data_IF_225574147946
#
_entry.id   IF_225574147946
#
_cell.length_a   1.000
_cell.length_b   1.000
_cell.length_c   1.000
_cell.angle_alpha   90.00
_cell.angle_beta   90.00
_cell.angle_gamma   90.00
#
_symmetry.space_group_name_H-M   'P 1'
#
loop_
_entity.id
_entity.type
_entity.pdbx_description
1 polymer ?
#
# COMPACT_ATOMS: atom_id res chain seq x y z
N UNK A 1 0.98 19.33 12.81
CA UNK A 1 0.46 18.66 11.50
C UNK A 1 0.87 17.25 10.92
N UNK A 2 0.35 16.15 10.55
CA UNK A 2 0.69 15.36 9.86
C UNK A 2 1.69 16.07 8.65
N UNK A 3 3.11 15.63 8.09
CA UNK A 3 3.72 15.85 6.85
C UNK A 3 3.35 14.52 5.86
N UNK A 4 2.09 14.35 5.26
CA UNK A 4 2.35 13.22 4.53
C UNK A 4 2.73 13.63 3.09
N UNK A 5 3.57 12.84 2.65
CA UNK A 5 4.12 13.05 1.10
C UNK A 5 3.11 11.94 -0.22
N UNK A 6 2.68 11.16 0.28
CA UNK A 6 1.81 10.36 -0.52
C UNK A 6 0.91 9.47 0.39
N UNK A 7 -0.31 9.68 -0.10
CA UNK A 7 -1.45 8.73 0.39
C UNK A 7 -2.04 8.07 -0.81
N UNK A 8 -2.77 6.32 -0.30
CA UNK A 8 -4.24 6.14 -1.43
C UNK A 8 -4.94 5.75 -0.46
N UNK A 9 -6.08 5.10 -0.71
CA UNK A 9 -7.56 5.28 -0.02
C UNK A 9 -8.38 4.20 -0.76
N UNK A 10 -8.64 3.45 -0.11
CA UNK A 10 -9.99 2.16 -0.71
C UNK A 10 -10.79 1.89 0.57
N UNK A 11 -12.05 2.11 0.10
CA UNK A 11 -13.45 2.56 0.54
C UNK A 11 -14.07 0.93 0.14
N UNK A 12 -14.32 0.36 1.30
CA UNK A 12 -15.28 -0.88 1.68
C UNK A 12 -15.80 -1.57 0.16
N UNK A 13 -17.10 -0.59 -0.03
CA UNK A 13 -17.72 -0.78 -1.13
C UNK A 13 -17.62 -0.58 -2.21
N UNK A 14 -15.97 -0.37 -2.71
CA UNK A 14 -15.24 -0.46 -3.86
C UNK A 14 -14.67 -2.00 -4.11
N UNK A 15 -14.87 -2.62 -3.08
CA UNK A 15 -15.12 -4.23 -2.95
C UNK A 15 -16.13 -4.82 -3.69
N UNK A 16 -16.41 -5.75 -4.58
CA UNK A 16 -17.25 -6.31 -5.06
C UNK A 16 -17.68 -7.02 -4.29
N UNK A 17 -19.59 -7.20 -3.16
CA UNK A 17 -19.96 -7.76 -2.30
C UNK A 17 -19.97 -6.95 -1.14
N UNK A 18 -18.42 -6.50 -0.52
CA UNK A 18 -18.48 -5.58 0.57
C UNK A 18 -19.97 -4.30 0.75
N UNK A 19 -20.09 -4.39 1.66
CA UNK A 19 -20.66 -2.98 2.00
C UNK A 19 -20.39 -2.62 3.83
N UNK A 20 -19.27 -2.55 4.16
CA UNK A 20 -18.65 -2.25 4.71
C UNK A 20 -18.53 -0.73 4.94
N UNK A 21 -18.19 -0.32 5.68
CA UNK A 21 -18.75 1.29 6.26
C UNK A 21 -17.31 2.09 6.39
N UNK A 22 -16.07 1.70 6.37
CA UNK A 22 -14.36 2.10 6.14
C UNK A 22 -14.18 2.65 5.16
N UNK A 23 -13.71 3.57 5.29
CA UNK A 23 -12.61 4.42 4.03
C UNK A 23 -11.11 3.89 4.64
N UNK A 24 -10.33 2.64 4.32
CA UNK A 24 -8.90 2.54 4.47
C UNK A 24 -8.19 3.25 3.46
N UNK A 25 -6.73 4.14 4.88
CA UNK A 25 -5.82 5.14 4.28
C UNK A 25 -4.61 4.78 4.13
N UNK A 26 -3.57 4.89 3.33
CA UNK A 26 -2.60 4.54 3.85
C UNK A 26 -1.76 5.66 3.25
N UNK A 27 -0.52 6.20 4.44
CA UNK A 27 0.00 7.32 3.85
C UNK A 27 1.68 7.13 4.23
N UNK A 28 2.50 7.93 3.80
CA UNK A 28 4.15 8.01 3.93
C UNK A 28 3.84 9.09 5.16
N UNK A 29 4.72 8.68 6.26
CA UNK A 29 4.71 9.79 7.32
C UNK A 29 6.08 10.00 7.83
N UNK A 30 6.18 11.52 7.69
CA UNK A 30 7.92 11.92 7.67
C UNK A 30 8.18 12.67 9.45
N UNK A 31 6.74 12.92 10.48
CA UNK A 31 6.93 13.33 11.52
C UNK A 31 7.83 12.31 12.44
N UNK A 32 7.75 12.69 13.67
CA UNK A 32 8.73 12.02 14.90
C UNK A 32 9.03 10.79 14.85
N UNK A 33 8.33 9.41 14.33
CA UNK A 33 8.35 8.28 13.85
C UNK A 33 8.22 8.36 12.40
N UNK A 34 9.03 7.92 11.25
CA UNK A 34 9.19 7.94 10.36
C UNK A 34 8.78 6.90 9.40
N UNK A 35 7.87 6.85 8.54
CA UNK A 35 7.20 5.38 8.12
C UNK A 35 5.80 5.33 7.66
N UNK A 36 5.62 4.34 6.64
CA UNK A 36 4.30 3.97 6.23
C UNK A 36 3.21 3.40 7.11
N UNK A 37 2.15 4.08 7.23
CA UNK A 37 1.08 3.95 8.32
C UNK A 37 -0.40 3.63 7.98
N UNK A 38 -1.26 3.64 8.42
CA UNK A 38 -2.66 2.97 8.05
C UNK A 38 -3.63 3.56 8.90
N UNK A 39 -4.67 4.39 8.41
CA UNK A 39 -5.63 5.10 9.44
C UNK A 39 -6.67 4.43 8.63
N UNK A 40 -8.12 4.44 9.23
CA UNK A 40 -9.46 4.38 8.61
C UNK A 40 -10.37 5.70 8.88
N UNK A 41 -11.34 6.09 8.16
CA UNK A 41 -11.96 6.77 8.48
C UNK A 41 -13.79 5.79 8.23
N UNK A 42 -14.44 5.40 9.35
CA UNK A 42 -15.51 4.65 9.70
C UNK A 42 -16.61 6.00 9.24
N UNK A 43 -17.53 5.75 7.94
CA UNK A 43 -18.39 6.09 7.77
C UNK A 43 -19.74 6.46 7.91
N UNK A 44 -20.24 5.07 8.95
CA UNK A 44 -21.27 4.97 10.16
C UNK A 44 -21.15 6.41 11.02
N UNK A 45 -20.43 6.40 11.80
CA UNK A 45 -20.43 7.28 12.66
C UNK A 45 -19.37 8.52 12.46
N UNK A 46 -18.62 8.63 11.36
CA UNK A 46 -17.54 9.93 11.15
C UNK A 46 -15.89 9.41 12.30
N UNK A 47 -15.72 8.49 12.96
CA UNK A 47 -14.77 8.34 13.48
C UNK A 47 -13.61 7.83 13.09
N UNK A 48 -12.12 8.77 13.54
CA UNK A 48 -10.96 7.84 13.16
C UNK A 48 -10.48 6.84 13.85
N UNK A 49 -9.62 6.44 13.35
CA UNK A 49 -9.68 4.93 14.04
C UNK A 49 -7.82 4.07 13.13
N UNK A 50 -7.04 2.95 13.78
CA UNK A 50 -6.13 3.18 13.31
C UNK A 50 -5.13 3.64 14.27
N UNK A 51 -3.94 4.32 12.85
CA UNK A 51 -2.48 4.71 13.14
C UNK A 51 -1.48 3.75 13.77
N UNK A 52 -1.95 2.96 12.97
CA UNK A 52 -0.60 1.05 12.79
C UNK A 52 0.26 1.72 11.65
N UNK A 53 1.43 1.44 12.07
CA UNK A 53 2.70 1.30 11.71
C UNK A 53 2.72 -0.12 11.24
N UNK A 54 2.76 0.35 9.43
CA UNK A 54 2.68 -0.94 8.50
C UNK A 54 4.41 -1.43 8.45
N UNK A 55 5.28 0.09 8.17
CA UNK A 55 7.05 -0.02 8.23
C UNK A 55 7.58 1.31 8.67
N UNK A 56 8.71 0.57 9.03
CA UNK A 56 9.37 1.94 9.48
C UNK A 56 10.04 2.53 8.40
N UNK A 57 10.44 3.78 8.06
CA UNK A 57 11.61 3.96 7.09
C UNK A 57 13.05 3.28 7.01
N UNK A 58 13.02 2.54 5.95
CA UNK A 58 14.20 2.01 6.23
C UNK A 58 15.25 2.74 6.13
N UNK A 59 16.83 1.93 5.98
CA UNK A 59 17.64 2.82 5.36
C UNK A 59 18.32 3.53 6.46
N UNK A 60 18.60 4.74 6.04
CA UNK A 60 19.23 5.92 7.26
C UNK A 60 17.63 5.83 8.34
N UNK A 61 16.47 5.69 8.35
CA UNK A 61 15.50 6.05 8.75
C UNK A 61 14.74 7.63 8.61
N UNK A 62 14.79 7.94 8.05
CA UNK A 62 14.67 9.40 7.43
C UNK A 62 13.71 9.47 5.56
N UNK A 63 12.61 9.66 5.50
CA UNK A 63 12.35 10.07 3.92
C UNK A 63 13.06 10.53 3.31
N UNK A 64 13.39 10.95 1.91
CA UNK A 64 14.06 12.23 0.77
C UNK A 64 12.96 12.65 1.37
N UNK A 65 14.15 14.32 1.23
CA UNK A 65 13.22 15.44 1.69
C UNK A 65 11.88 16.13 0.25
N UNK A 66 12.77 15.75 -0.54
CA UNK A 66 12.38 16.25 -1.97
C UNK A 66 11.01 15.58 -2.42
N UNK A 67 10.03 16.65 -3.19
CA UNK A 67 8.53 15.99 -3.66
C UNK A 67 8.51 15.73 -4.93
N UNK A 68 7.71 14.58 -4.93
CA UNK A 68 7.99 13.94 -6.79
C UNK A 68 7.19 12.59 -6.45
N UNK A 69 6.60 12.44 -7.55
CA UNK A 69 6.16 10.28 -7.27
C UNK A 69 7.17 9.82 -6.99
N UNK A 70 8.07 9.91 -8.03
CA UNK A 70 9.49 9.16 -8.00
C UNK A 70 9.73 8.68 -6.47
N UNK A 71 9.32 9.40 -5.35
CA UNK A 71 9.96 9.38 -4.02
C UNK A 71 9.01 8.92 -3.26
N UNK A 72 8.04 8.82 -3.20
CA UNK A 72 7.33 7.84 -2.24
C UNK A 72 5.63 7.60 -3.40
N UNK A 73 5.85 6.30 -3.25
CA UNK A 73 4.48 5.68 -3.81
C UNK A 73 3.61 5.02 -2.37
N UNK A 74 2.38 4.87 -2.43
CA UNK A 74 1.79 4.26 -1.67
C UNK A 74 0.55 3.50 -2.81
N UNK A 75 0.12 2.38 -2.20
CA UNK A 75 -1.12 2.22 -2.59
C UNK A 75 -1.86 1.02 -2.04
N UNK A 76 -3.53 1.10 -1.93
CA UNK A 76 -3.61 0.21 -0.88
C UNK A 76 -4.82 -0.07 -1.30
N UNK A 77 -5.54 -1.43 -1.41
CA UNK A 77 -6.90 -1.98 -1.60
C UNK A 77 -7.14 -3.23 -0.51
N UNK A 78 -8.70 -3.70 -0.84
CA UNK A 78 -9.01 -4.72 0.08
C UNK A 78 -9.34 -6.02 -1.01
N UNK A 79 -9.00 -6.97 -0.68
CA UNK A 79 -9.36 -8.67 -1.38
C UNK A 79 -10.48 -8.78 -1.35
N UNK A 80 -11.55 -9.50 -2.42
CA UNK A 80 -12.79 -9.93 -2.12
C UNK A 80 -13.09 -11.00 -0.50
N UNK A 81 -12.11 -11.25 0.16
CA UNK A 81 -11.27 -12.10 1.01
C UNK A 81 -11.85 -11.44 2.03
N UNK A 82 -11.59 -9.85 1.81
CA UNK A 82 -11.63 -9.16 3.33
C UNK A 82 -10.34 -8.79 3.28
N UNK A 83 -9.25 -9.16 2.63
CA UNK A 83 -7.45 -9.06 3.38
C UNK A 83 -7.57 -7.62 2.86
N UNK A 84 -6.56 -6.65 3.72
CA UNK A 84 -6.43 -5.38 2.93
C UNK A 84 -4.42 -6.00 2.71
N UNK A 85 -4.24 -5.23 1.61
CA UNK A 85 -2.83 -5.37 0.35
C UNK A 85 -2.55 -3.89 0.10
N UNK A 86 -0.95 -3.82 0.65
CA UNK A 86 -0.43 -2.24 0.71
C UNK A 86 1.08 -2.63 -0.32
N UNK A 87 0.70 -2.16 -1.51
CA UNK A 87 2.31 -1.60 -1.96
C UNK A 87 3.41 -0.47 -1.69
N UNK A 88 4.05 -0.57 -1.49
CA UNK A 88 4.58 0.47 -0.86
C UNK A 88 6.30 0.69 -1.33
N UNK A 89 6.58 1.82 -1.83
CA UNK A 89 8.01 2.42 -2.62
C UNK A 89 8.16 3.77 -2.00
N UNK A 90 9.05 4.27 -1.65
CA UNK A 90 9.70 5.02 -1.15
C UNK A 90 11.56 5.24 -1.48
N UNK A 91 11.75 6.47 -1.01
CA UNK A 91 13.55 6.75 -0.75
C UNK A 91 13.90 7.04 0.32
N UNK A 92 14.84 6.89 0.74
CA UNK A 92 15.45 7.10 1.99
C UNK A 92 16.57 8.91 1.82
N UNK A 93 16.54 9.22 2.56
CA UNK A 93 17.10 10.75 3.22
C UNK A 93 18.92 10.30 1.95
N UNK A 94 19.56 9.00 2.32
CA UNK A 94 20.50 8.54 1.31
C UNK A 94 20.44 8.42 -0.34
N UNK A 95 19.37 8.77 -1.05
CA UNK A 95 18.92 8.08 -2.01
C UNK A 95 18.81 6.60 -2.34
N UNK A 96 18.02 5.95 -1.30
CA UNK A 96 18.53 4.77 -1.61
C UNK A 96 16.84 4.13 -1.60
N UNK A 97 16.29 3.71 -2.68
CA UNK A 97 15.36 3.41 -2.94
C UNK A 97 14.85 2.00 -2.01
N UNK A 98 13.70 1.72 -1.58
CA UNK A 98 12.78 0.72 -1.11
C UNK A 98 11.54 0.59 -1.68
N UNK A 99 11.25 -0.52 -1.81
CA UNK A 99 10.16 -0.99 -2.19
C UNK A 99 9.43 -2.33 -1.41
N UNK A 100 8.31 -2.65 -1.11
CA UNK A 100 7.60 -3.97 0.04
C UNK A 100 6.31 -4.09 -0.38
N UNK A 101 5.71 -5.02 0.13
CA UNK A 101 4.06 -5.44 -0.07
C UNK A 101 3.81 -6.21 1.58
N UNK A 102 2.86 -5.53 1.78
CA UNK A 102 1.97 -6.12 2.45
C UNK A 102 0.70 -6.82 2.76
N UNK A 103 0.56 -7.57 3.50
CA UNK A 103 -1.38 -7.33 3.83
C UNK A 103 -1.55 -7.81 5.23
N UNK A 104 -2.97 -8.00 5.61
CA UNK A 104 -3.30 -7.77 6.83
C UNK A 104 -4.62 -8.11 6.91
N UNK A 105 -5.32 -9.21 7.74
CA UNK A 105 -6.27 -9.48 7.94
C UNK A 105 -7.32 -9.10 9.11
N UNK A 106 -6.36 -7.75 9.36
CA UNK A 106 -7.39 -7.23 10.38
C UNK A 106 -7.18 -6.20 10.17
N UNK A 107 -6.33 -5.15 10.11
CA UNK A 107 -5.86 -3.58 9.94
C UNK A 107 -4.30 -3.56 11.00
N UNK A 108 -5.05 -4.65 11.70
CA UNK A 108 -3.57 -4.20 12.87
C UNK A 108 -2.17 -4.80 12.36
N UNK A 109 -2.38 -6.40 12.14
CA UNK A 109 -1.42 -7.17 12.26
C UNK A 109 -0.81 -7.27 10.21
N UNK A 110 0.46 -6.27 10.33
CA UNK A 110 0.43 -6.35 9.25
C UNK A 110 1.95 -7.74 8.52
N UNK A 111 1.77 -8.14 7.73
CA UNK A 111 2.88 -8.91 7.09
C UNK A 111 3.57 -8.39 5.89
N UNK A 112 4.53 -8.69 5.99
CA UNK A 112 5.43 -8.76 4.76
C UNK A 112 5.21 -9.77 3.79
N UNK A 113 5.19 -9.50 2.38
CA UNK A 113 5.13 -10.54 1.41
C UNK A 113 6.10 -10.21 0.45
N UNK A 114 6.64 -11.50 -0.17
CA UNK A 114 7.51 -11.27 -1.69
C UNK A 114 7.00 -10.31 -2.66
N UNK A 115 8.23 -9.07 -2.93
CA UNK A 115 7.82 -7.69 -3.09
C UNK A 115 7.07 -8.10 -4.63
N UNK A 116 5.83 -7.30 -4.76
CA UNK A 116 5.20 -6.61 -6.73
C UNK A 116 6.53 -6.12 -7.53
N UNK A 117 6.80 -5.60 -6.75
CA UNK A 117 8.10 -4.86 -8.15
C UNK A 117 9.19 -5.54 -8.40
N UNK A 118 9.21 -5.24 -9.67
CA UNK A 118 10.21 -6.00 -10.76
C UNK A 118 11.74 -5.39 -10.90
N UNK A 119 11.45 -3.66 -10.47
CA UNK A 119 12.66 -3.09 -10.35
C UNK A 119 12.24 -1.78 -9.40
N UNK A 120 13.34 -1.12 -9.18
CA UNK A 120 13.03 -0.10 -8.42
C UNK A 120 12.41 1.59 -9.06
N UNK A 121 12.48 1.16 -10.18
CA UNK A 121 11.82 2.17 -11.06
C UNK A 121 10.13 2.48 -10.70
N UNK A 122 9.80 0.83 -11.18
CA UNK A 122 8.21 0.66 -11.10
C UNK A 122 6.95 1.45 -10.44
N UNK A 123 6.46 1.45 -10.76
CA UNK A 123 5.09 2.35 -9.45
C UNK A 123 4.10 1.03 -10.22
N UNK A 124 2.82 0.77 -8.82
CA UNK A 124 2.04 -0.08 -8.54
C UNK A 124 0.91 0.24 -8.33
N UNK A 125 -0.08 0.57 -8.46
CA UNK A 125 -1.28 0.27 -7.92
C UNK A 125 -2.88 -0.71 -8.01
N UNK A 126 -2.67 -1.29 -6.71
CA UNK A 126 -3.39 -2.11 -6.48
C UNK A 126 -5.03 -2.54 -7.09
N UNK A 127 -5.65 -3.36 -7.02
CA UNK A 127 -7.10 -3.55 -7.12
C UNK A 127 -7.23 -5.59 -6.63
N UNK A 128 -8.43 -5.24 -6.04
CA UNK A 128 -9.06 -6.89 -6.10
C UNK A 128 -9.15 -7.32 -6.86
N UNK A 129 -8.35 -8.88 -6.75
CA UNK A 129 -8.83 -9.94 -7.66
C UNK A 129 -9.79 -10.57 -8.56
N UNK A 130 -9.85 -11.04 -9.37
CA UNK A 130 -11.20 -11.76 -9.58
C UNK A 130 -10.88 -12.99 -10.08
N UNK A 131 -9.69 -13.18 -9.55
CA UNK A 131 -9.19 -14.95 -9.56
C UNK A 131 -9.95 -15.78 -8.93
N UNK A 132 -9.47 -16.93 -8.95
CA UNK A 132 -10.22 -18.39 -8.49
C UNK A 132 -10.33 -18.11 -6.63
N UNK A 133 -9.00 -17.81 -6.42
CA UNK A 133 -8.54 -16.76 -4.73
C UNK A 133 -9.53 -15.58 -4.61
N UNK A 134 -9.49 -15.33 -3.39
CA UNK A 134 -10.59 -14.55 -3.35
C UNK A 134 -9.18 -13.59 -2.46
N UNK A 135 -8.38 -14.18 -2.19
CA UNK A 135 -7.21 -12.80 -1.36
C UNK A 135 -5.92 -12.53 -2.43
N UNK A 136 -6.54 -12.92 -3.93
CA UNK A 136 -5.45 -12.16 -4.91
C UNK A 136 -5.69 -11.15 -5.24
N UNK A 137 -4.76 -10.30 -5.71
CA UNK A 137 -4.76 -8.66 -5.87
C UNK A 137 -3.99 -8.59 -7.03
N UNK A 138 -4.77 -7.54 -7.98
CA UNK A 138 -4.27 -6.96 -9.23
C UNK A 138 -3.47 -5.85 -8.61
N UNK A 139 -1.90 -6.08 -9.51
CA UNK A 139 -1.30 -4.62 -9.71
C UNK A 139 -1.07 -4.10 -10.94
N UNK A 140 -1.74 -3.19 -11.37
CA UNK A 140 -1.17 -2.65 -12.25
C UNK A 140 0.31 -1.76 -12.33
N UNK A 141 1.28 -2.00 -13.47
CA UNK A 141 2.64 -1.21 -13.25
C UNK A 141 2.85 -0.60 -14.35
N UNK A 142 3.13 0.56 -14.17
CA UNK A 142 4.46 1.23 -15.05
C UNK A 142 5.87 0.96 -14.73
N UNK A 143 6.03 0.23 -15.65
CA UNK A 143 7.59 0.46 -15.87
C UNK A 143 8.19 1.54 -16.66
N UNK A 144 8.29 2.31 -15.75
CA UNK A 144 9.14 3.97 -16.17
C UNK A 144 10.38 3.42 -17.08
N UNK A 145 11.27 2.29 -16.81
CA UNK A 145 12.72 2.41 -17.52
C UNK A 145 12.19 2.20 -18.94
N UNK A 146 10.83 0.82 -19.15
CA UNK A 146 10.76 0.40 -20.34
C UNK A 146 9.72 1.09 -21.36
N UNK A 147 8.87 2.33 -20.27
CA UNK A 147 7.57 2.74 -20.98
C UNK A 147 6.97 2.05 -20.92
N UNK A 148 6.43 0.68 -20.02
CA UNK A 148 5.62 -0.29 -20.68
C UNK A 148 4.23 -0.11 -19.56
N UNK A 149 3.09 -0.23 -19.38
CA UNK A 149 2.10 -0.87 -18.44
C UNK A 149 1.89 -2.31 -18.65
N UNK A 150 1.67 -3.15 -17.38
CA UNK A 150 1.66 -4.17 -17.03
C UNK A 150 0.45 -4.49 -16.01
N UNK A 151 0.08 -5.37 -16.26
CA UNK A 151 -0.77 -6.26 -15.63
C UNK A 151 -0.42 -7.24 -14.71
N UNK A 152 -0.19 -7.59 -13.37
CA UNK A 152 0.28 -8.89 -12.86
C UNK A 152 -0.36 -8.97 -11.63
N UNK A 153 -0.98 -10.43 -11.72
CA UNK A 153 -1.79 -10.97 -10.46
C UNK A 153 -0.64 -11.34 -9.02
N UNK A 154 -1.21 -10.98 -7.83
CA UNK A 154 -0.28 -11.92 -7.07
C UNK A 154 -1.11 -12.68 -6.48
N UNK A 155 -1.07 -13.97 -6.42
CA UNK A 155 -1.79 -15.23 -6.25
C UNK A 155 -1.45 -15.49 -4.80
N UNK A 156 -1.90 -15.50 -4.28
CA UNK A 156 -1.83 -15.76 -2.18
C UNK A 156 -2.47 -16.76 -1.84
N UNK A 157 -2.60 -17.71 -2.93
CA UNK A 157 -3.28 -19.06 -2.74
C UNK A 157 -2.46 -20.00 -1.63
N UNK A 158 -0.89 -19.64 -1.60
CA UNK A 158 -0.44 -20.50 -0.71
C UNK A 158 0.50 -21.68 -0.93
N UNK A 159 0.36 -22.19 -2.25
CA UNK A 159 0.95 -22.66 -3.18
C UNK A 159 1.85 -22.60 -4.24
N UNK A 160 3.27 -22.47 -3.66
CA UNK A 160 4.07 -22.63 -4.42
C UNK A 160 3.95 -23.81 -5.88
#
# INVERSE_FOLDING_TARGET
SCDAKSFDCWADWQTAGDAGTKIHIVYANRDNVPGIRYVYLDTSDGSVGGDDLIETCQGTGVFRTSEGILYAMVSITKTRGGNLAVAIKYEDSDSVLFHSFYTSPDADTWTSKPGLYEDNEDYCLLFPGNEADNQDVWGIYWNASANEISLKTFDNSGIS
#
